data_IF_306221203078
#
_entry.id   IF_306221203078
#
_cell.length_a   1.000
_cell.length_b   1.000
_cell.length_c   1.000
_cell.angle_alpha   90.00
_cell.angle_beta   90.00
_cell.angle_gamma   90.00
#
_symmetry.space_group_name_H-M   'P 1'
#
loop_
_entity.id
_entity.type
_entity.pdbx_description
1 polymer ?
#
# COMPACT_ATOMS: atom_id res chain seq x y z
N UNK A 1 4.02 73.87 8.06
CA UNK A 1 3.41 72.93 7.05
C UNK A 1 3.82 71.44 6.68
N UNK A 2 3.68 70.81 7.32
CA UNK A 2 3.85 69.49 6.31
C UNK A 2 5.84 69.10 6.16
N UNK A 3 6.02 68.12 7.22
CA UNK A 3 7.35 67.52 6.93
C UNK A 3 7.24 66.87 7.75
N UNK A 4 6.87 66.58 9.11
CA UNK A 4 7.29 65.63 9.87
C UNK A 4 6.50 64.31 10.13
N UNK A 5 5.06 64.55 9.32
CA UNK A 5 4.26 63.37 9.51
C UNK A 5 4.35 62.53 8.63
N UNK A 6 4.81 62.50 7.44
CA UNK A 6 5.31 61.29 6.28
C UNK A 6 6.30 60.37 6.77
N UNK A 7 7.67 60.45 7.66
CA UNK A 7 8.39 59.79 7.79
C UNK A 7 7.73 57.95 8.76
N UNK A 8 7.24 58.60 9.91
CA UNK A 8 6.64 57.43 10.70
C UNK A 8 5.58 56.89 9.95
N UNK A 9 4.57 56.96 9.10
CA UNK A 9 4.12 55.99 7.99
C UNK A 9 4.79 54.89 7.06
N UNK A 10 5.90 55.29 7.02
CA UNK A 10 6.74 53.99 6.07
C UNK A 10 7.18 52.66 6.84
N UNK A 11 7.85 53.33 8.01
CA UNK A 11 8.60 52.29 9.01
C UNK A 11 7.39 51.73 9.31
N UNK A 12 6.16 51.95 9.72
CA UNK A 12 4.90 50.55 10.50
C UNK A 12 4.85 49.86 9.24
N UNK A 13 5.23 49.50 8.12
CA UNK A 13 4.65 48.82 6.84
C UNK A 13 5.72 47.96 6.73
N UNK A 14 7.02 47.72 7.25
CA UNK A 14 7.92 46.72 7.29
C UNK A 14 8.22 45.77 8.08
N UNK A 15 7.23 46.08 9.30
CA UNK A 15 7.25 44.61 10.79
C UNK A 15 5.82 43.66 10.54
N UNK A 16 5.11 44.22 9.32
CA UNK A 16 3.90 42.95 9.23
C UNK A 16 4.32 41.64 7.99
N UNK A 17 5.71 42.29 7.51
CA UNK A 17 6.33 41.25 6.31
C UNK A 17 7.17 40.24 7.36
N UNK A 18 7.16 39.40 8.16
CA UNK A 18 7.27 38.74 9.28
C UNK A 18 6.43 37.27 9.40
N UNK A 19 5.96 36.91 7.95
CA UNK A 19 5.10 35.52 8.06
C UNK A 19 6.26 34.70 7.42
N UNK A 20 7.31 33.88 7.88
CA UNK A 20 7.80 32.99 6.60
C UNK A 20 7.19 32.46 5.46
N UNK A 21 7.50 32.83 4.34
CA UNK A 21 6.56 32.76 2.93
C UNK A 21 6.12 31.03 3.09
N UNK A 22 6.86 30.36 3.54
CA UNK A 22 6.48 29.61 3.76
C UNK A 22 5.77 28.50 4.91
N UNK A 23 4.97 29.53 5.48
CA UNK A 23 3.77 29.22 6.49
C UNK A 23 2.32 28.93 5.89
N UNK A 24 2.27 27.86 5.94
CA UNK A 24 1.08 27.05 5.76
C UNK A 24 1.18 26.83 4.33
N UNK A 25 2.78 26.11 3.91
CA UNK A 25 3.10 25.48 2.34
C UNK A 25 2.85 23.74 2.81
N UNK A 26 2.23 23.10 2.68
CA UNK A 26 1.94 21.85 2.62
C UNK A 26 1.96 20.92 1.57
N UNK A 27 3.11 20.22 1.60
CA UNK A 27 3.85 19.51 0.89
C UNK A 27 2.71 18.24 1.17
N UNK A 28 2.18 17.92 -0.10
CA UNK A 28 2.07 16.33 -0.46
C UNK A 28 2.42 15.21 -1.33
N UNK A 29 2.48 14.60 -0.60
CA UNK A 29 3.45 13.31 -1.50
C UNK A 29 2.61 11.90 -1.56
N UNK A 30 2.29 11.96 -3.11
CA UNK A 30 1.49 10.73 -3.70
C UNK A 30 2.65 9.85 -4.20
N UNK A 31 1.97 8.55 -3.58
CA UNK A 31 3.14 7.54 -3.65
C UNK A 31 3.17 6.55 -5.12
N UNK A 32 2.22 7.04 -6.01
CA UNK A 32 1.65 7.02 -7.06
C UNK A 32 3.34 6.64 -8.24
N UNK A 33 4.32 6.53 -7.92
CA UNK A 33 5.27 6.28 -8.58
C UNK A 33 5.68 4.97 -9.50
N UNK A 34 5.37 3.41 -9.09
CA UNK A 34 4.58 2.88 -9.77
C UNK A 34 3.54 2.56 -10.08
N UNK A 35 3.01 2.70 -11.61
CA UNK A 35 1.70 2.59 -11.72
C UNK A 35 1.29 1.73 -12.25
N UNK A 36 2.14 0.45 -12.82
CA UNK A 36 1.83 -0.67 -12.60
C UNK A 36 2.09 -1.64 -11.59
N UNK A 37 1.32 -2.50 -10.82
CA UNK A 37 1.38 -2.99 -9.62
C UNK A 37 0.84 -4.36 -9.36
N UNK A 38 1.63 -5.60 -8.96
CA UNK A 38 1.24 -6.76 -8.46
C UNK A 38 0.85 -7.10 -6.92
N UNK A 39 -0.21 -7.25 -6.39
CA UNK A 39 0.07 -8.24 -5.12
C UNK A 39 0.01 -9.23 -4.94
N UNK A 40 1.40 -10.03 -4.53
CA UNK A 40 2.02 -11.36 -4.81
C UNK A 40 1.13 -11.85 -3.08
N UNK A 41 0.32 -12.56 -3.09
CA UNK A 41 -0.11 -13.14 -2.62
C UNK A 41 -0.08 -14.90 -2.24
N UNK A 42 0.85 -14.94 -1.13
CA UNK A 42 1.11 -16.74 -0.70
C UNK A 42 0.61 -17.41 0.17
N UNK A 43 -0.73 -18.27 -0.36
CA UNK A 43 -0.88 -18.78 0.89
C UNK A 43 -0.65 -20.36 0.94
N UNK A 44 -1.09 -21.30 1.87
CA UNK A 44 -1.22 -22.83 1.77
C UNK A 44 -2.02 -23.45 1.20
N UNK A 45 -2.35 -23.82 0.04
CA UNK A 45 -3.05 -24.41 -1.01
C UNK A 45 -4.33 -25.13 0.01
N UNK A 46 -4.17 -25.94 1.55
CA UNK A 46 -4.94 -26.94 1.89
C UNK A 46 -5.49 -26.19 2.97
N UNK A 47 -4.96 -24.72 3.60
CA UNK A 47 -5.31 -23.48 4.32
C UNK A 47 -5.46 -22.58 3.40
N UNK A 48 -6.65 -21.92 3.07
CA UNK A 48 -6.49 -20.45 2.20
C UNK A 48 -6.39 -19.55 3.03
N UNK A 49 -5.65 -18.75 3.01
CA UNK A 49 -5.92 -17.57 4.55
C UNK A 49 -3.87 -17.63 4.97
N UNK A 50 -3.44 -18.78 5.29
CA UNK A 50 -2.80 -19.20 5.65
C UNK A 50 -1.24 -19.21 5.39
N UNK A 51 -0.56 -18.05 5.57
CA UNK A 51 0.64 -17.82 4.98
C UNK A 51 1.80 -18.98 5.42
N UNK A 52 2.82 -19.53 4.47
CA UNK A 52 3.62 -20.64 4.92
C UNK A 52 4.75 -19.56 5.53
N UNK A 53 5.25 -20.67 6.88
CA UNK A 53 6.42 -19.66 7.96
C UNK A 53 7.44 -20.06 6.94
N UNK A 54 8.22 -18.86 7.15
CA UNK A 54 9.73 -18.03 6.50
C UNK A 54 9.73 -18.59 4.94
N UNK A 55 8.24 -18.45 4.36
CA UNK A 55 8.20 -18.08 2.33
C UNK A 55 9.21 -17.07 2.29
N UNK A 56 10.01 -17.23 1.12
CA UNK A 56 10.98 -16.48 0.43
C UNK A 56 10.49 -16.44 -1.09
N UNK A 57 10.59 -15.45 -1.61
CA UNK A 57 10.54 -14.75 -2.89
C UNK A 57 11.58 -14.14 -3.81
N UNK A 58 12.29 -14.50 -5.02
CA UNK A 58 12.64 -14.08 -5.49
C UNK A 58 12.19 -14.00 -7.41
N UNK A 59 12.40 -12.89 -7.85
CA UNK A 59 12.15 -11.97 -8.84
C UNK A 59 13.01 -12.60 -10.43
N UNK A 60 12.43 -13.01 -11.14
CA UNK A 60 13.93 -13.34 -12.10
C UNK A 60 13.05 -13.20 -13.42
N UNK A 61 13.57 -13.58 -14.78
CA UNK A 61 13.22 -13.44 -15.97
C UNK A 61 13.59 -12.03 -16.53
N UNK A 62 13.66 -12.06 -17.91
CA UNK A 62 14.06 -10.90 -18.70
C UNK A 62 14.28 -9.33 -18.09
N UNK A 63 12.76 -9.06 -17.75
CA UNK A 63 12.78 -7.70 -16.56
C UNK A 63 13.12 -7.45 -15.48
N UNK A 64 13.45 -8.75 -14.66
CA UNK A 64 13.59 -8.73 -13.40
C UNK A 64 14.39 -7.66 -12.38
N UNK A 65 15.27 -7.14 -13.22
CA UNK A 65 15.90 -5.82 -12.95
C UNK A 65 15.31 -4.48 -13.28
N UNK A 66 14.51 -4.57 -13.75
CA UNK A 66 13.68 -3.35 -13.57
C UNK A 66 12.12 -3.46 -12.80
N UNK A 67 12.46 -5.01 -11.87
CA UNK A 67 11.05 -4.66 -10.81
C UNK A 67 11.30 -4.09 -9.55
N UNK A 68 10.70 -3.40 -8.88
CA UNK A 68 10.28 -2.76 -7.70
C UNK A 68 10.19 -3.05 -6.77
N UNK A 69 9.83 -3.58 -5.55
CA UNK A 69 8.73 -3.28 -4.32
C UNK A 69 8.16 -1.82 -4.52
N UNK A 70 6.82 -1.98 -4.04
CA UNK A 70 6.64 -0.68 -4.46
C UNK A 70 6.91 0.43 -3.94
N UNK A 71 7.81 0.80 -2.84
CA UNK A 71 8.33 1.91 -1.99
C UNK A 71 9.88 2.52 -3.02
N UNK A 72 9.79 1.68 -4.32
CA UNK A 72 11.17 2.07 -5.04
C UNK A 72 12.28 1.07 -4.62
N UNK A 73 12.38 0.27 -3.99
CA UNK A 73 13.54 -1.00 -3.21
C UNK A 73 13.36 -1.72 -4.16
N UNK A 74 14.89 -2.55 -4.06
CA UNK A 74 14.98 -3.67 -4.74
C UNK A 74 14.94 -5.14 -3.94
N UNK A 75 14.92 -4.58 -2.81
CA UNK A 75 14.86 -5.83 -1.66
C UNK A 75 13.38 -6.27 -1.50
N UNK A 76 13.47 -7.58 -1.79
CA UNK A 76 11.98 -8.46 -1.79
C UNK A 76 11.69 -9.04 -0.33
N UNK A 77 10.87 -8.62 0.37
CA UNK A 77 10.59 -9.66 1.22
C UNK A 77 9.08 -10.08 1.66
N UNK A 78 8.54 -11.10 1.38
CA UNK A 78 7.13 -11.17 2.41
C UNK A 78 6.91 -10.60 3.52
N UNK A 79 5.68 -9.84 3.67
CA UNK A 79 5.44 -10.00 4.88
C UNK A 79 3.67 -10.43 5.22
N UNK A 80 3.60 -11.44 6.20
CA UNK A 80 2.42 -12.19 5.99
C UNK A 80 2.15 -12.69 5.14
N UNK A 81 2.67 -13.22 4.32
CA UNK A 81 3.11 -14.02 2.88
C UNK A 81 2.91 -12.85 1.67
N UNK A 82 2.92 -11.65 1.72
CA UNK A 82 2.39 -10.83 1.21
C UNK A 82 3.45 -9.74 0.37
N UNK A 83 3.59 -9.15 -0.53
CA UNK A 83 4.44 -8.08 -1.03
C UNK A 83 3.51 -7.60 -2.54
N UNK A 84 4.05 -5.84 -2.26
CA UNK A 84 3.40 -5.62 -3.53
C UNK A 84 4.64 -5.25 -4.45
N UNK A 85 4.55 -5.62 -5.69
CA UNK A 85 5.58 -5.28 -6.94
C UNK A 85 5.37 -4.58 -8.21
N UNK A 86 6.22 -3.91 -8.99
CA UNK A 86 5.97 -3.80 -10.26
C UNK A 86 7.04 -3.12 -11.00
N UNK A 87 7.14 -2.89 -12.38
CA UNK A 87 8.02 -2.43 -12.99
C UNK A 87 8.29 -1.05 -12.80
N UNK A 88 9.45 -0.60 -12.91
CA UNK A 88 10.39 1.06 -12.40
C UNK A 88 9.53 1.84 -12.97
N UNK A 89 9.35 3.10 -12.44
CA UNK A 89 8.63 4.66 -13.08
C UNK A 89 8.72 5.04 -14.53
N UNK A 90 9.57 3.85 -15.36
CA UNK A 90 9.90 4.62 -16.69
C UNK A 90 9.22 3.69 -17.45
N UNK A 91 8.80 2.38 -17.01
CA UNK A 91 8.28 1.39 -17.63
C UNK A 91 6.84 2.08 -17.89
N UNK A 92 6.39 1.36 -19.28
CA UNK A 92 4.57 1.74 -19.65
C UNK A 92 4.79 0.48 -20.89
N UNK A 93 3.98 -0.65 -20.07
CA UNK A 93 3.67 -1.64 -20.57
C UNK A 93 2.74 -1.26 -22.05
N UNK A 94 2.74 -1.83 -22.89
CA UNK A 94 1.85 -1.53 -24.15
C UNK A 94 1.15 -2.92 -24.31
N UNK A 95 0.05 -3.35 -25.11
CA UNK A 95 -0.60 -4.81 -25.49
C UNK A 95 0.74 -5.48 -26.58
N UNK A 96 1.71 -4.90 -27.40
CA UNK A 96 2.31 -5.77 -28.17
C UNK A 96 3.21 -5.97 -27.04
N UNK A 97 3.95 -5.04 -26.12
CA UNK A 97 4.92 -4.96 -25.66
C UNK A 97 4.57 -5.18 -24.34
N UNK A 98 4.20 -6.00 -23.69
CA UNK A 98 3.67 -6.43 -21.86
C UNK A 98 5.26 -6.54 -21.10
N UNK A 99 5.11 -5.81 -19.87
CA UNK A 99 6.39 -6.22 -18.96
C UNK A 99 6.05 -7.56 -18.17
N UNK A 100 6.92 -8.43 -18.22
CA UNK A 100 7.27 -9.80 -17.26
C UNK A 100 8.00 -10.06 -16.40
N UNK A 101 7.65 -10.76 -15.47
CA UNK A 101 8.83 -11.47 -14.86
C UNK A 101 8.30 -12.74 -14.06
N UNK A 102 9.05 -13.54 -13.44
CA UNK A 102 8.80 -15.00 -13.11
C UNK A 102 9.20 -14.46 -11.55
N UNK A 103 7.84 -14.96 -10.64
CA UNK A 103 7.88 -14.41 -9.46
C UNK A 103 8.36 -16.37 -8.54
N UNK A 104 9.36 -16.52 -8.01
CA UNK A 104 9.62 -17.75 -7.70
C UNK A 104 9.12 -17.74 -6.20
N UNK A 105 8.37 -18.64 -5.54
CA UNK A 105 7.75 -18.53 -4.02
C UNK A 105 9.23 -20.11 -3.53
N UNK A 106 9.52 -19.87 -2.23
CA UNK A 106 9.78 -21.22 -1.68
C UNK A 106 9.82 -20.90 0.02
N UNK A 107 9.15 -22.06 0.31
CA UNK A 107 8.84 -22.21 1.48
C UNK A 107 9.16 -23.74 2.02
N UNK A 108 10.22 -23.99 3.54
CA UNK A 108 10.35 -25.43 3.83
C UNK A 108 8.88 -25.87 3.83
N UNK A 109 8.94 -26.99 3.78
CA UNK A 109 8.11 -28.52 3.49
C UNK A 109 6.84 -28.27 2.15
N UNK A 110 7.25 -27.01 1.32
CA UNK A 110 6.27 -27.30 0.68
C UNK A 110 7.33 -27.08 -1.11
N UNK A 111 6.38 -27.45 -2.40
CA UNK A 111 6.79 -27.32 -3.00
C UNK A 111 6.60 -26.05 -3.59
N UNK A 112 8.22 -25.77 -4.36
CA UNK A 112 8.68 -24.54 -5.07
C UNK A 112 7.44 -24.21 -5.84
N UNK A 113 7.15 -23.00 -6.42
CA UNK A 113 6.06 -22.56 -7.46
C UNK A 113 7.03 -21.33 -7.64
N UNK A 114 7.08 -21.38 -9.13
CA UNK A 114 7.47 -20.08 -10.36
C UNK A 114 6.07 -19.98 -11.24
N UNK A 115 6.01 -18.71 -11.03
CA UNK A 115 4.54 -17.99 -11.48
C UNK A 115 4.75 -17.08 -12.35
N UNK A 116 4.94 -16.87 -13.35
CA UNK A 116 5.16 -15.87 -14.32
C UNK A 116 3.70 -14.33 -13.89
N UNK A 117 5.04 -13.59 -13.91
CA UNK A 117 3.43 -12.30 -13.86
C UNK A 117 4.12 -11.05 -15.03
N UNK A 118 2.42 -10.93 -15.59
CA UNK A 118 2.66 -9.67 -16.67
C UNK A 118 1.86 -8.51 -16.44
N UNK A 119 2.57 -7.66 -16.62
CA UNK A 119 2.14 -6.45 -16.27
C UNK A 119 1.29 -5.26 -18.08
N UNK A 120 0.20 -5.02 -17.94
CA UNK A 120 -0.62 -5.23 -19.14
C UNK A 120 -0.67 -3.54 -19.37
N UNK A 121 -1.45 -2.94 -20.18
CA UNK A 121 -0.95 -1.73 -20.44
C UNK A 121 -2.49 -1.01 -19.81
N UNK A 122 -3.47 -1.74 -19.62
CA UNK A 122 -5.10 -1.82 -19.77
C UNK A 122 -5.01 -2.02 -17.90
N UNK A 123 -4.10 -2.63 -17.14
CA UNK A 123 -4.54 -3.03 -15.57
C UNK A 123 -3.11 -2.37 -14.99
N UNK A 124 -3.67 -1.59 -14.22
CA UNK A 124 -2.31 -0.78 -13.31
C UNK A 124 -2.35 -1.20 -11.87
N UNK A 125 -3.53 -2.40 -11.56
CA UNK A 125 -3.85 -3.02 -10.09
C UNK A 125 -3.69 -4.43 -10.25
N UNK A 126 -3.10 -5.43 -9.82
CA UNK A 126 -3.60 -7.01 -10.42
C UNK A 126 -3.20 -7.70 -8.84
N UNK A 127 -4.10 -8.69 -8.59
CA UNK A 127 -3.70 -9.64 -7.30
C UNK A 127 -3.26 -11.10 -8.44
N UNK A 128 -2.34 -11.48 -7.80
CA UNK A 128 -1.85 -12.64 -8.00
C UNK A 128 -1.61 -13.90 -6.89
N UNK A 129 -2.56 -14.73 -6.79
CA UNK A 129 -2.76 -15.64 -5.62
C UNK A 129 -1.42 -16.52 -5.99
N UNK A 130 -0.72 -16.68 -5.28
CA UNK A 130 0.18 -18.01 -4.96
C UNK A 130 -0.05 -19.24 -4.11
N UNK A 131 -0.67 -20.03 -4.08
CA UNK A 131 -0.51 -21.21 -3.40
C UNK A 131 0.17 -22.37 -3.30
N UNK A 132 0.85 -22.66 -2.40
CA UNK A 132 1.79 -23.66 -2.20
C UNK A 132 0.75 -24.84 -1.95
N UNK A 133 1.60 -26.03 -2.26
CA UNK A 133 1.19 -27.17 -1.72
C UNK A 133 2.61 -27.90 -1.37
N UNK A 134 1.75 -28.44 -0.07
CA UNK A 134 2.83 -29.15 0.90
C UNK A 134 3.55 -30.83 0.07
N UNK A 135 4.86 -30.49 0.22
CA UNK A 135 5.89 -31.48 -0.31
C UNK A 135 4.94 -32.91 -0.04
N UNK A 136 5.08 -33.91 -1.02
CA UNK A 136 4.44 -35.16 -0.47
C UNK A 136 3.03 -35.08 -0.13
N UNK A 137 2.19 -34.27 -0.60
CA UNK A 137 0.75 -34.03 -0.50
C UNK A 137 -0.16 -34.37 -1.78
N UNK A 138 -0.95 -36.02 -1.57
CA UNK A 138 -1.98 -36.27 -2.60
C UNK A 138 -2.98 -35.75 -2.71
N UNK A 139 -3.52 -35.07 -2.14
CA UNK A 139 -4.72 -33.97 -1.70
C UNK A 139 -5.04 -32.85 -3.07
N UNK A 140 -4.88 -32.72 -3.85
CA UNK A 140 -5.59 -31.63 -4.90
C UNK A 140 -6.84 -30.90 -4.80
N UNK A 141 -7.45 -30.85 -3.77
CA UNK A 141 -8.67 -30.32 -3.32
C UNK A 141 -8.53 -28.92 -2.87
N UNK A 142 -7.94 -27.68 -3.44
CA UNK A 142 -8.00 -26.66 -3.00
C UNK A 142 -9.56 -26.11 -2.86
N UNK A 143 -9.70 -25.66 -1.65
CA UNK A 143 -11.09 -25.44 -1.03
C UNK A 143 -11.20 -24.14 -2.14
N UNK A 144 -12.27 -24.07 -2.83
CA UNK A 144 -12.50 -22.42 -3.11
C UNK A 144 -12.46 -21.44 -2.07
N UNK A 145 -11.88 -20.28 -2.66
CA UNK A 145 -12.01 -19.40 -1.42
C UNK A 145 -13.83 -18.47 -1.66
N UNK A 146 -14.01 -18.76 -0.15
CA UNK A 146 -15.19 -18.33 -0.10
C UNK A 146 -15.22 -16.54 0.07
N UNK A 147 -16.18 -16.14 -1.04
CA UNK A 147 -16.57 -14.21 -1.70
C UNK A 147 -16.45 -13.48 -0.04
N UNK A 148 -16.25 -13.10 -0.13
CA UNK A 148 -16.29 -11.47 0.50
C UNK A 148 -17.87 -11.51 0.57
N UNK A 149 -18.50 -11.49 2.25
CA UNK A 149 -20.18 -10.28 2.02
C UNK A 149 -19.71 -9.51 1.71
N UNK A 150 -20.88 -8.73 0.85
CA UNK A 150 -20.92 -7.81 0.25
C UNK A 150 -22.22 -6.72 1.17
N UNK A 151 -21.34 -5.77 1.62
CA UNK A 151 -22.24 -5.00 2.32
C UNK A 151 -22.36 -3.41 1.86
N UNK A 152 -22.85 -2.33 1.99
CA UNK A 152 -23.40 -0.75 1.86
C UNK A 152 -21.65 -0.54 1.76
N UNK A 153 -21.45 0.05 0.60
CA UNK A 153 -20.48 1.12 0.10
C UNK A 153 -19.79 1.47 1.74
N UNK A 154 -18.31 1.69 2.22
CA UNK A 154 -17.74 2.63 2.66
C UNK A 154 -16.55 3.29 2.03
N UNK A 155 -16.37 4.37 2.59
CA UNK A 155 -15.27 4.78 2.27
C UNK A 155 -14.16 5.43 3.34
N UNK A 156 -12.87 5.10 2.92
CA UNK A 156 -11.83 5.65 3.75
C UNK A 156 -10.77 6.29 3.31
N UNK A 157 -10.33 7.11 3.87
CA UNK A 157 -9.41 8.54 3.25
C UNK A 157 -8.44 8.32 4.43
N UNK A 158 -7.42 7.35 4.12
CA UNK A 158 -5.99 7.44 4.32
C UNK A 158 -5.07 8.52 4.69
N UNK A 159 -4.66 8.88 5.72
CA UNK A 159 -3.38 9.93 5.78
C UNK A 159 -2.50 9.92 6.41
N UNK A 160 -1.13 9.41 5.81
CA UNK A 160 0.40 9.77 6.62
C UNK A 160 1.01 11.05 6.66
N UNK A 161 1.01 10.93 8.31
CA UNK A 161 1.54 12.14 8.51
C UNK A 161 2.99 11.69 9.58
N UNK A 162 3.70 12.85 9.58
CA UNK A 162 5.42 12.63 9.90
C UNK A 162 5.30 13.82 11.07
N UNK A 163 5.37 13.09 12.15
CA UNK A 163 5.92 13.62 14.16
C UNK A 163 6.72 14.71 13.68
N UNK A 164 7.94 14.62 12.67
CA UNK A 164 9.16 15.40 12.06
C UNK A 164 8.82 15.93 11.51
N UNK A 165 8.34 16.43 10.55
CA UNK A 165 7.65 17.04 9.71
C UNK A 165 6.30 17.15 9.44
N UNK A 166 5.81 18.22 10.34
CA UNK A 166 4.38 18.54 10.47
C UNK A 166 3.66 18.96 8.83
N UNK A 167 4.80 19.79 8.35
CA UNK A 167 4.83 20.27 6.94
C UNK A 167 4.46 19.03 5.66
N UNK A 168 4.66 17.83 6.15
CA UNK A 168 4.67 16.37 4.65
C UNK A 168 3.21 16.00 5.52
N UNK A 169 2.46 15.39 4.37
CA UNK A 169 1.53 14.91 4.48
C UNK A 169 1.17 13.88 3.48
N UNK A 170 1.62 12.23 3.24
CA UNK A 170 1.53 11.65 2.44
C UNK A 170 0.19 10.70 2.37
N UNK A 171 0.18 10.88 0.88
CA UNK A 171 -1.40 10.06 0.27
C UNK A 171 -1.18 8.70 -0.27
N UNK A 172 -1.13 7.77 0.37
CA UNK A 172 -0.86 6.26 -0.17
C UNK A 172 -1.72 5.99 -1.56
N UNK A 173 -0.88 5.11 -2.54
CA UNK A 173 -1.45 4.27 -3.21
C UNK A 173 -1.53 3.55 -3.06
N UNK A 174 -1.70 2.17 -2.66
CA UNK A 174 -1.11 0.67 -1.75
C UNK A 174 -2.51 -0.28 -1.66
N UNK A 175 -1.82 -1.31 -1.55
CA UNK A 175 -2.36 -2.37 -1.05
C UNK A 175 -3.33 -2.27 0.00
N UNK A 176 -4.41 -2.35 0.38
CA UNK A 176 -5.25 -2.61 1.73
C UNK A 176 -5.35 -3.53 2.63
N UNK A 177 -5.19 -3.93 3.59
CA UNK A 177 -5.85 -5.24 4.10
C UNK A 177 -5.99 -5.01 5.61
N UNK A 178 -7.03 -6.01 5.91
CA UNK A 178 -7.89 -6.21 7.10
C UNK A 178 -8.16 -7.22 7.72
N UNK A 179 -8.72 -7.15 8.90
CA UNK A 179 -10.00 -8.29 9.59
C UNK A 179 -10.70 -7.12 10.90
N UNK A 180 -11.13 -8.59 11.25
CA UNK A 180 -12.06 -7.98 12.47
C UNK A 180 -10.78 -7.45 13.27
N UNK A 181 -11.30 -6.83 14.60
CA UNK A 181 -10.56 -6.44 15.56
C UNK A 181 -10.40 -7.44 16.65
N UNK A 182 -9.49 -7.99 17.30
CA UNK A 182 -9.19 -9.03 18.50
C UNK A 182 -9.81 -10.27 17.69
N UNK A 183 -9.45 -10.42 16.48
CA UNK A 183 -9.56 -12.34 15.91
C UNK A 183 -7.97 -12.51 15.78
N UNK A 184 -7.80 -14.10 16.00
CA UNK A 184 -6.43 -14.15 15.01
C UNK A 184 -6.44 -14.56 13.97
N UNK A 185 -7.68 -14.27 13.05
CA UNK A 185 -7.63 -14.46 11.77
C UNK A 185 -6.41 -13.39 10.96
N UNK A 186 -5.90 -14.02 10.12
CA UNK A 186 -4.98 -13.43 9.01
C UNK A 186 -5.87 -12.05 8.80
N UNK A 187 -4.91 -11.29 8.22
CA UNK A 187 -4.76 -10.35 7.16
C UNK A 187 -6.03 -11.00 5.89
N UNK A 188 -6.91 -10.35 5.21
CA UNK A 188 -7.43 -10.58 4.12
C UNK A 188 -7.56 -9.48 3.35
N UNK A 189 -7.00 -9.24 1.53
CA UNK A 189 -7.09 -8.45 1.00
C UNK A 189 -8.40 -7.25 1.01
N UNK A 190 -8.39 -6.38 1.28
CA UNK A 190 -9.31 -5.50 1.57
C UNK A 190 -9.86 -4.96 -0.18
N UNK A 191 -8.83 -4.14 -0.70
CA UNK A 191 -8.76 -3.68 -1.91
C UNK A 191 -7.79 -2.12 -2.37
N UNK A 192 -7.15 -2.08 -3.45
CA UNK A 192 -6.50 -0.92 -3.78
C UNK A 192 -7.01 0.50 -2.96
N UNK A 193 -6.14 1.49 -2.41
CA UNK A 193 -5.77 2.36 -2.29
C UNK A 193 -5.35 3.28 -3.00
N UNK A 194 -6.36 4.24 -3.65
CA UNK A 194 -5.52 5.50 -4.95
C UNK A 194 -5.46 6.66 -4.08
N UNK A 195 -3.97 7.55 -3.70
CA UNK A 195 -4.18 8.50 -2.77
C UNK A 195 -5.32 8.65 -1.88
N UNK A 196 -4.65 8.09 -0.97
CA UNK A 196 -5.36 7.98 -0.09
C UNK A 196 -7.10 7.19 -0.16
N UNK A 197 -7.45 7.32 -0.75
CA UNK A 197 -8.76 7.22 -0.95
C UNK A 197 -9.29 5.32 -1.05
N UNK A 198 -10.04 5.00 -0.34
CA UNK A 198 -10.63 3.46 -1.11
C UNK A 198 -11.84 3.31 -0.47
N UNK A 199 -12.70 2.74 -1.63
CA UNK A 199 -14.13 2.56 -1.76
C UNK A 199 -14.41 1.29 -1.35
N UNK A 200 -15.13 0.49 -0.55
CA UNK A 200 -15.46 -1.32 -0.16
C UNK A 200 -16.69 -1.44 0.22
N UNK A 201 -17.15 -2.63 -0.10
CA UNK A 201 -17.91 -3.47 0.27
C UNK A 201 -18.08 -4.60 1.27
N UNK A 202 -16.93 -4.96 1.60
CA UNK A 202 -16.79 -5.91 2.74
C UNK A 202 -16.37 -5.42 4.49
N UNK A 203 -17.06 -4.12 4.47
CA UNK A 203 -16.98 -4.18 6.05
C UNK A 203 -18.55 -4.31 6.19
N UNK A 204 -18.58 -5.10 7.52
CA UNK A 204 -20.00 -5.02 8.40
C UNK A 204 -20.05 -3.92 9.44
N UNK A 205 -21.41 -2.96 9.47
CA UNK A 205 -21.86 -2.39 10.25
C UNK A 205 -21.82 -2.60 11.81
N UNK A 206 -21.13 -2.16 12.66
CA UNK A 206 -21.37 -2.21 14.49
C UNK A 206 -20.06 -3.00 14.41
N UNK A 207 -19.00 -3.77 13.54
CA UNK A 207 -18.07 -3.87 13.78
C UNK A 207 -16.94 -3.06 13.72
N UNK A 208 -15.75 -3.57 14.27
CA UNK A 208 -14.42 -2.97 14.28
C UNK A 208 -13.35 -3.74 13.45
N UNK A 209 -13.05 -2.98 12.66
CA UNK A 209 -11.93 -3.85 11.80
C UNK A 209 -10.28 -2.92 12.36
N UNK A 210 -9.10 -4.07 12.23
CA UNK A 210 -8.15 -3.60 12.06
C UNK A 210 -7.33 -3.72 10.41
N UNK A 211 -6.80 -2.46 9.89
CA UNK A 211 -6.41 -2.00 8.83
C UNK A 211 -4.97 -2.10 8.54
N UNK A 212 -4.16 -3.12 7.48
CA UNK A 212 -2.91 -2.70 7.63
C UNK A 212 -2.44 -2.53 6.56
N UNK A 213 -1.67 -1.80 6.33
CA UNK A 213 -1.02 -1.28 5.04
C UNK A 213 0.19 -1.36 5.35
N UNK A 214 1.29 -1.85 4.35
CA UNK A 214 2.58 -2.03 4.01
C UNK A 214 3.09 -0.60 3.21
N UNK A 215 4.07 -0.30 3.96
CA UNK A 215 5.11 1.10 2.90
C UNK A 215 6.55 0.80 3.60
N UNK A 216 7.25 0.94 2.48
CA UNK A 216 8.96 1.43 2.74
C UNK A 216 9.40 -0.41 3.39
N UNK A 217 8.80 -1.20 3.41
CA UNK A 217 8.95 -1.99 4.29
C UNK A 217 8.36 -2.55 5.56
N UNK A 218 7.82 -1.48 6.36
CA UNK A 218 7.33 -1.21 7.41
C UNK A 218 5.65 -1.75 7.17
N UNK A 219 5.03 -2.68 8.25
CA UNK A 219 3.78 -2.69 8.41
C UNK A 219 3.19 -1.44 9.39
N UNK A 220 2.38 -0.55 8.61
CA UNK A 220 1.41 0.41 9.88
C UNK A 220 0.20 -0.23 10.01
N UNK A 221 -0.83 0.20 10.59
CA UNK A 221 -1.84 -0.40 11.23
C UNK A 221 -2.49 0.41 12.31
N UNK A 222 -4.27 0.27 11.82
CA UNK A 222 -5.15 1.43 12.09
C UNK A 222 -6.14 0.74 12.70
N UNK A 223 -7.20 1.26 13.52
CA UNK A 223 -8.74 0.22 13.81
C UNK A 223 -9.97 1.28 13.96
N UNK A 224 -10.68 0.72 13.00
CA UNK A 224 -12.30 1.70 13.19
C UNK A 224 -13.47 0.97 13.39
N UNK A 225 -14.05 1.16 13.29
CA UNK A 225 -15.48 0.76 13.85
C UNK A 225 -16.59 1.35 13.12
N UNK A 226 -17.05 0.60 12.53
CA UNK A 226 -18.21 0.87 11.25
C UNK A 226 -19.31 1.02 11.43
N UNK A 227 -19.71 2.13 11.48
CA UNK A 227 -21.06 3.08 11.88
C UNK A 227 -21.23 4.08 11.36
N UNK A 228 -20.34 4.57 10.15
CA UNK A 228 -20.87 6.00 8.98
C UNK A 228 -20.71 5.08 7.79
N UNK A 229 -20.53 5.57 6.90
CA UNK A 229 -20.16 5.37 5.30
C UNK A 229 -19.06 5.93 5.07
N UNK A 230 -18.57 7.21 6.03
CA UNK A 230 -17.35 7.72 5.47
C UNK A 230 -16.02 8.03 6.53
N UNK A 231 -15.00 7.80 6.54
CA UNK A 231 -13.78 7.83 7.36
C UNK A 231 -12.31 8.64 7.12
N UNK A 232 -12.26 9.24 7.66
CA UNK A 232 -10.69 10.25 7.51
C UNK A 232 -9.47 8.95 8.49
N UNK A 233 -8.77 8.24 8.46
CA UNK A 233 -7.70 8.00 8.94
C UNK A 233 -6.57 8.04 9.20
N UNK A 234 -6.00 8.57 9.98
CA UNK A 234 -4.51 9.36 10.35
C UNK A 234 -3.58 8.55 10.80
N UNK A 235 -2.48 7.94 10.07
CA UNK A 235 -0.79 6.80 10.54
C UNK A 235 -0.21 7.72 10.79
N UNK A 236 0.50 7.61 11.70
CA UNK A 236 2.09 8.38 11.92
C UNK A 236 2.91 7.07 11.42
N UNK A 237 3.81 7.87 10.23
CA UNK A 237 4.26 7.08 9.31
C UNK A 237 5.95 6.84 9.89
N UNK A 238 6.43 7.41 10.23
CA UNK A 238 7.48 7.00 11.89
C UNK A 238 8.74 6.85 10.81
N UNK A 239 9.63 6.56 11.07
CA UNK A 239 10.97 6.37 10.19
C UNK A 239 10.94 6.98 9.05
N UNK A 240 10.26 6.86 7.71
CA UNK A 240 9.92 6.29 6.44
C UNK A 240 9.87 8.25 6.32
N UNK A 241 9.75 9.12 7.54
CA UNK A 241 9.06 10.50 7.02
C UNK A 241 10.74 11.17 7.07
N UNK A 242 11.64 10.30 7.24
CA UNK A 242 13.22 11.04 7.25
C UNK A 242 13.62 11.07 5.84
N UNK A 243 13.20 9.93 4.98
CA UNK A 243 13.35 10.24 3.36
C UNK A 243 12.95 10.81 2.80
N UNK A 244 11.95 12.14 3.07
CA UNK A 244 11.33 13.52 2.88
C UNK A 244 12.16 14.65 3.62
#
# INVERSE_FOLDING_TARGET
>A
MVTLKRAFFVVLLLVTACKKPTENLKIVVNTDIIKYTALIHVTDAAKPGVSPANATISITGNNADDIYEVSGKKQFKLTGGIIAIGPGPAATPTAADPESCIVQIKAPGYVTVSQPVTFNAGQQQQVVNISLVKSGSVNTSVPAPKPPPVYEPVTLNFTGTCKSRTDVEIKPSIYVFYRETGTDAAYQYLGYMDKGNISVTALAQGKTYDFQLTYGGQNYMVSQQINLQSYDLTIDMGTVCNDF
#
